data_IF_217820181737
#
_entry.id   IF_217820181737
#
_cell.length_a   1.000
_cell.length_b   1.000
_cell.length_c   1.000
_cell.angle_alpha   90.00
_cell.angle_beta   90.00
_cell.angle_gamma   90.00
#
_symmetry.space_group_name_H-M   'P 1'
#
loop_
_entity.id
_entity.type
_entity.pdbx_description
1 polymer ?
#
# COMPACT_ATOMS: atom_id res chain seq x y z
N UNK A 1 24.04 7.05 -5.26
CA UNK A 1 22.71 6.64 -4.63
C UNK A 1 22.90 5.32 -5.28
N UNK A 2 22.55 4.29 -4.59
CA UNK A 2 22.57 2.62 -5.43
C UNK A 2 21.05 3.32 -5.93
N UNK A 3 20.82 2.60 -7.50
CA UNK A 3 19.15 2.84 -7.49
C UNK A 3 18.07 1.46 -7.18
N UNK A 4 16.97 1.83 -7.28
CA UNK A 4 15.87 1.14 -6.65
C UNK A 4 14.70 1.28 -7.80
N UNK A 5 15.11 0.61 -9.04
CA UNK A 5 14.21 0.44 -10.34
C UNK A 5 13.32 -0.30 -9.68
N UNK A 6 11.66 0.15 -10.41
CA UNK A 6 10.80 -0.59 -10.43
C UNK A 6 10.83 -1.60 -11.67
N UNK A 7 11.00 -3.14 -11.53
CA UNK A 7 10.97 -3.59 -12.48
C UNK A 7 10.14 -4.79 -13.17
N UNK A 8 8.56 -5.04 -12.20
CA UNK A 8 7.97 -5.72 -12.50
C UNK A 8 6.82 -5.44 -11.20
N UNK A 9 5.40 -5.55 -11.57
CA UNK A 9 4.42 -5.69 -10.57
C UNK A 9 3.42 -6.74 -10.46
N UNK A 10 3.07 -7.22 -9.50
CA UNK A 10 1.05 -7.98 -8.98
C UNK A 10 0.45 -7.54 -8.71
N UNK A 11 -0.72 -8.19 -8.75
CA UNK A 11 -1.69 -6.95 -7.88
C UNK A 11 -3.07 -7.89 -7.90
N UNK A 12 -3.93 -8.34 -6.52
CA UNK A 12 -4.94 -9.43 -6.38
C UNK A 12 -5.75 -8.10 -5.95
N UNK A 13 -7.16 -7.25 -6.10
CA UNK A 13 -7.58 -6.44 -5.58
C UNK A 13 -9.40 -7.06 -5.83
N UNK A 14 -9.80 -6.23 -5.02
CA UNK A 14 -11.76 -6.01 -5.54
C UNK A 14 -11.65 -5.47 -7.14
N UNK A 15 -10.69 -4.63 -7.56
CA UNK A 15 -11.34 -4.41 -9.37
C UNK A 15 -10.58 -5.21 -10.29
N UNK A 16 -9.59 -5.95 -9.93
CA UNK A 16 -8.52 -6.54 -10.57
C UNK A 16 -8.26 -8.02 -10.25
N UNK A 17 -7.78 -9.12 -10.38
CA UNK A 17 -7.51 -10.15 -9.85
C UNK A 17 -6.05 -10.15 -10.14
N UNK A 18 -5.14 -9.79 -11.21
CA UNK A 18 -3.82 -9.56 -11.30
C UNK A 18 -4.03 -7.84 -11.88
N UNK A 19 -2.21 -7.69 -12.08
CA UNK A 19 -1.88 -6.39 -12.55
C UNK A 19 -1.99 -5.46 -13.34
N UNK A 20 -2.54 -6.54 -14.60
CA UNK A 20 -2.78 -6.03 -15.94
C UNK A 20 -4.73 -5.10 -15.56
N UNK A 21 -5.09 -6.14 -15.04
CA UNK A 21 -6.60 -5.99 -14.57
C UNK A 21 -6.78 -5.03 -13.88
N UNK A 22 -6.23 -4.80 -12.18
CA UNK A 22 -6.95 -4.03 -11.47
C UNK A 22 -6.05 -2.28 -11.92
N UNK A 23 -4.94 -2.21 -12.39
CA UNK A 23 -3.97 -1.09 -12.90
C UNK A 23 -5.18 -0.64 -14.56
N UNK A 24 -5.60 -1.01 -15.24
CA UNK A 24 -6.62 -0.61 -16.30
C UNK A 24 -8.26 -0.62 -15.28
N UNK A 25 -8.75 -1.35 -14.17
CA UNK A 25 -9.61 -0.39 -14.01
C UNK A 25 -9.67 0.23 -13.16
N UNK A 26 -8.35 0.36 -12.09
CA UNK A 26 -7.94 1.88 -11.77
C UNK A 26 -8.29 2.98 -12.50
N UNK A 27 -7.42 3.05 -13.27
CA UNK A 27 -7.30 3.83 -14.63
C UNK A 27 -9.14 4.14 -15.17
N UNK A 28 -9.73 3.21 -15.68
CA UNK A 28 -10.83 3.65 -15.78
C UNK A 28 -11.49 4.20 -14.78
N UNK A 29 -10.82 4.25 -13.41
CA UNK A 29 -12.04 4.66 -12.09
C UNK A 29 -13.16 3.60 -12.11
N UNK A 30 -12.98 2.52 -11.73
CA UNK A 30 -13.71 1.18 -11.64
C UNK A 30 -13.68 1.30 -10.25
N UNK A 31 -14.65 1.17 -9.86
CA UNK A 31 -15.14 -0.02 -8.42
C UNK A 31 -15.82 -1.07 -8.30
N UNK A 32 -15.53 -1.76 -7.20
CA UNK A 32 -16.24 -2.96 -6.94
C UNK A 32 -16.76 -3.08 -6.01
N UNK A 33 -17.70 -1.92 -4.97
CA UNK A 33 -17.94 -2.18 -3.64
C UNK A 33 -18.99 -2.56 -3.96
N UNK A 34 -19.23 -3.79 -2.76
CA UNK A 34 -20.39 -4.67 -3.04
C UNK A 34 -21.22 -4.45 -1.18
N UNK A 35 -22.01 -5.08 -0.87
CA UNK A 35 -22.59 -5.24 0.83
C UNK A 35 -21.93 -6.02 1.25
N UNK A 36 -21.07 -6.05 2.43
CA UNK A 36 -20.63 -7.36 3.11
C UNK A 36 -21.56 -8.26 3.66
N UNK A 37 -20.98 -9.49 4.33
CA UNK A 37 -21.93 -10.33 5.17
C UNK A 37 -21.98 -9.81 6.90
N UNK A 38 -21.11 -8.33 7.21
CA UNK A 38 -21.16 -7.49 8.21
C UNK A 38 -21.79 -6.40 8.14
N UNK A 39 -22.67 -6.75 9.28
CA UNK A 39 -23.81 -5.43 9.69
C UNK A 39 -23.18 -4.89 10.97
N UNK A 40 -23.42 -3.07 10.65
CA UNK A 40 -22.94 -2.33 11.46
C UNK A 40 -23.47 -2.14 12.75
N UNK A 41 -23.46 -1.48 13.23
CA UNK A 41 -24.04 -0.86 14.99
C UNK A 41 -25.36 -0.66 14.22
N UNK A 42 -25.40 0.31 13.69
CA UNK A 42 -26.76 0.81 12.86
C UNK A 42 -27.66 -0.52 12.20
N UNK A 43 -27.40 -1.54 12.26
CA UNK A 43 -28.28 -2.73 11.67
C UNK A 43 -28.23 -2.55 9.82
N UNK A 44 -27.38 -1.58 9.39
CA UNK A 44 -27.19 -1.81 7.95
C UNK A 44 -26.05 -2.53 7.10
N UNK A 45 -26.17 -3.49 6.06
CA UNK A 45 -25.24 -4.12 5.77
C UNK A 45 -23.67 -3.33 5.54
N UNK A 46 -22.89 -3.76 6.17
CA UNK A 46 -21.58 -2.68 5.60
C UNK A 46 -20.97 -2.81 4.26
N UNK A 47 -21.03 -1.86 3.36
CA UNK A 47 -20.09 -1.63 1.77
C UNK A 47 -18.69 -2.11 1.97
N UNK A 48 -18.14 -2.69 1.18
CA UNK A 48 -16.88 -2.87 0.99
C UNK A 48 -16.46 -3.59 -0.14
N UNK A 49 -14.73 -3.62 -0.12
CA UNK A 49 -14.02 -4.35 -1.52
C UNK A 49 -13.54 -5.23 -1.65
N UNK A 50 -14.75 -6.57 -1.27
CA UNK A 50 -14.16 -7.37 -1.46
C UNK A 50 -13.63 -8.27 -2.46
N UNK A 51 -12.24 -8.91 -2.41
CA UNK A 51 -11.68 -9.59 -3.61
C UNK A 51 -12.55 -11.21 -3.98
N UNK A 52 -13.22 -11.02 -5.89
CA UNK A 52 -14.05 -12.31 -5.40
C UNK A 52 -13.15 -13.32 -5.82
N UNK A 53 -12.84 -14.00 -5.08
CA UNK A 53 -11.81 -15.20 -5.52
C UNK A 53 -13.09 -16.41 -5.87
N UNK A 54 -12.26 -17.28 -6.47
CA UNK A 54 -13.41 -18.68 -6.72
C UNK A 54 -13.74 -19.06 -5.47
N UNK A 55 -12.73 -19.51 -4.42
CA UNK A 55 -12.74 -20.67 -3.26
C UNK A 55 -13.76 -19.19 -2.31
N UNK A 56 -14.47 -20.16 -1.22
CA UNK A 56 -14.78 -18.91 -0.30
C UNK A 56 -14.04 -19.36 1.03
N UNK A 57 -12.12 -18.67 0.34
CA UNK A 57 -11.39 -18.83 1.51
C UNK A 57 -11.73 -17.79 2.65
N UNK A 58 -11.51 -18.20 3.94
CA UNK A 58 -11.17 -17.29 5.18
C UNK A 58 -9.76 -17.33 5.88
N UNK A 59 -10.09 -16.29 6.71
CA UNK A 59 -8.58 -16.07 7.37
C UNK A 59 -7.22 -16.19 7.03
N UNK A 60 -5.90 -16.43 7.63
CA UNK A 60 -5.01 -16.91 6.63
C UNK A 60 -5.18 -17.87 5.15
N UNK A 61 -5.70 -18.64 5.12
CA UNK A 61 -5.62 -19.45 3.09
C UNK A 61 -6.45 -17.97 2.50
N UNK A 62 -6.95 -17.13 2.88
CA UNK A 62 -7.69 -16.34 1.90
C UNK A 62 -6.58 -15.32 1.89
N UNK A 63 -5.94 -14.59 2.43
CA UNK A 63 -4.32 -13.96 2.68
C UNK A 63 -3.33 -14.29 1.74
N UNK A 64 -3.03 -16.00 1.73
CA UNK A 64 -1.88 -17.24 1.30
C UNK A 64 -2.38 -16.59 -0.65
N UNK A 65 -3.84 -16.96 -0.81
CA UNK A 65 -4.58 -16.76 -1.94
C UNK A 65 -4.37 -15.74 -3.12
N UNK A 66 -4.57 -14.26 -2.08
CA UNK A 66 -4.48 -12.79 -2.23
C UNK A 66 -3.11 -12.41 -3.18
N UNK A 67 -2.03 -13.14 -2.27
CA UNK A 67 -0.86 -12.92 -2.59
C UNK A 67 0.51 -13.58 -3.01
N UNK A 68 0.10 -14.88 -3.19
CA UNK A 68 0.56 -15.38 -3.80
C UNK A 68 0.67 -15.20 -5.99
N UNK A 69 -0.65 -14.81 -6.09
CA UNK A 69 -0.53 -14.23 -7.64
C UNK A 69 0.06 -13.17 -7.85
N UNK A 70 0.17 -12.32 -7.20
CA UNK A 70 0.54 -11.04 -7.06
C UNK A 70 2.18 -11.23 -7.25
N UNK A 71 2.74 -12.10 -6.34
CA UNK A 71 4.21 -12.47 -5.87
C UNK A 71 4.44 -13.13 -7.71
N UNK A 72 3.82 -14.43 -7.97
CA UNK A 72 4.09 -15.31 -9.14
C UNK A 72 4.32 -14.36 -10.27
N UNK A 73 2.94 -12.89 -10.35
CA UNK A 73 3.55 -12.20 -11.55
C UNK A 73 5.04 -11.29 -11.44
N UNK A 74 5.33 -10.76 -10.55
CA UNK A 74 6.52 -10.58 -10.01
C UNK A 74 7.72 -11.50 -10.39
N UNK A 75 7.30 -12.75 -10.48
CA UNK A 75 8.45 -14.20 -10.42
C UNK A 75 8.65 -13.98 -11.67
N UNK A 76 7.39 -13.91 -12.78
CA UNK A 76 6.99 -14.40 -14.44
C UNK A 76 8.17 -13.17 -15.26
N UNK A 77 8.32 -11.58 -14.04
CA UNK A 77 9.48 -10.79 -14.85
C UNK A 77 9.96 -10.85 -14.46
N UNK A 78 10.71 -11.39 -13.52
CA UNK A 78 12.08 -11.47 -12.78
C UNK A 78 13.01 -11.57 -14.26
N UNK A 79 14.63 -12.03 -14.14
CA UNK A 79 15.58 -11.93 -14.47
C UNK A 79 16.33 -12.94 -13.61
N UNK A 80 16.35 -13.06 -12.11
CA UNK A 80 16.92 -14.12 -11.40
C UNK A 80 15.66 -15.09 -11.18
N UNK A 81 16.83 -16.76 -10.97
CA UNK A 81 15.27 -17.96 -10.14
C UNK A 81 14.32 -16.88 -9.52
N UNK A 82 13.66 -17.50 -9.11
CA UNK A 82 12.52 -17.32 -8.14
C UNK A 82 12.58 -17.65 -6.47
N UNK A 83 14.04 -19.31 -6.84
CA UNK A 83 14.44 -19.31 -5.41
C UNK A 83 15.45 -18.63 -5.04
N UNK A 84 15.88 -17.71 -5.43
CA UNK A 84 16.86 -16.66 -5.35
C UNK A 84 16.44 -15.01 -5.03
N UNK A 85 15.45 -15.21 -5.29
CA UNK A 85 14.48 -13.42 -4.83
C UNK A 85 14.10 -13.32 -3.48
N UNK A 86 14.82 -12.70 -2.64
CA UNK A 86 13.79 -12.96 -1.48
C UNK A 86 12.73 -11.61 -1.12
N UNK A 87 11.84 -12.11 -0.47
CA UNK A 87 10.13 -11.26 -0.67
C UNK A 87 10.31 -10.73 1.37
N UNK A 88 10.33 -9.18 1.06
CA UNK A 88 10.25 -8.55 1.93
C UNK A 88 8.37 -8.39 2.03
N UNK A 89 7.49 -9.00 2.58
CA UNK A 89 5.90 -9.42 3.36
C UNK A 89 5.65 -8.65 4.13
N UNK A 90 4.64 -7.46 3.66
CA UNK A 90 4.11 -6.74 4.27
C UNK A 90 2.93 -6.70 5.24
N UNK A 91 3.23 -6.81 6.39
CA UNK A 91 1.91 -7.40 7.09
C UNK A 91 1.09 -6.49 7.87
N UNK A 92 -0.13 -6.81 8.10
CA UNK A 92 -0.93 -5.93 9.41
C UNK A 92 0.17 -5.96 10.33
N UNK A 93 -0.32 -4.92 11.36
CA UNK A 93 0.25 -4.32 12.88
C UNK A 93 0.05 -5.38 13.80
N UNK A 94 0.94 -5.88 14.51
CA UNK A 94 1.08 -7.14 15.41
C UNK A 94 -0.06 -6.75 16.38
N UNK A 95 -0.89 -5.66 16.77
CA UNK A 95 -1.63 -5.45 17.96
C UNK A 95 -2.93 -4.56 16.88
N UNK A 96 -3.15 -5.31 15.44
CA UNK A 96 -4.36 -4.75 14.69
C UNK A 96 -5.51 -5.54 15.86
N UNK A 97 -6.17 -4.28 16.11
CA UNK A 97 -7.63 -5.89 16.49
C UNK A 97 -8.34 -6.52 15.34
N UNK A 98 -8.62 -8.21 16.04
CA UNK A 98 -8.85 -9.17 15.16
C UNK A 98 -7.73 -9.83 14.50
N UNK A 99 -6.41 -9.41 14.76
CA UNK A 99 -5.28 -10.60 14.34
C UNK A 99 -5.56 -11.40 15.22
N UNK A 100 -5.08 -12.99 14.96
CA UNK A 100 -4.61 -13.98 15.84
C UNK A 100 -3.61 -14.03 16.08
N UNK A 101 -3.64 -15.14 17.38
CA UNK A 101 -2.14 -15.50 17.30
C UNK A 101 -1.41 -16.47 16.57
N UNK A 102 -0.18 -16.84 16.37
CA UNK A 102 0.09 -17.24 15.42
C UNK A 102 0.11 -16.99 13.96
N UNK A 103 -0.43 -16.09 13.50
CA UNK A 103 -0.71 -15.20 12.16
C UNK A 103 0.05 -15.01 11.31
N UNK A 104 1.84 -14.62 11.82
CA UNK A 104 2.46 -14.66 11.02
C UNK A 104 3.32 -15.71 10.55
N UNK A 105 3.52 -16.35 10.98
CA UNK A 105 3.73 -18.51 11.01
C UNK A 105 3.14 -19.07 9.72
N UNK A 106 1.51 -18.98 10.24
CA UNK A 106 0.31 -19.34 9.81
C UNK A 106 0.78 -19.14 8.20
N UNK A 107 0.89 -18.01 8.10
CA UNK A 107 0.86 -17.24 6.35
C UNK A 107 2.10 -17.72 5.87
N UNK A 108 3.07 -17.48 6.46
CA UNK A 108 4.39 -17.76 6.05
C UNK A 108 4.31 -19.14 5.54
N UNK A 109 4.24 -20.35 6.78
CA UNK A 109 4.23 -21.53 6.18
C UNK A 109 3.28 -21.45 4.93
N UNK A 110 1.91 -21.09 5.06
CA UNK A 110 1.16 -21.20 3.47
C UNK A 110 1.53 -20.46 2.31
N UNK A 111 2.42 -19.60 2.35
CA UNK A 111 2.92 -18.80 1.37
C UNK A 111 3.81 -19.72 0.42
N UNK A 112 5.30 -20.13 1.67
CA UNK A 112 5.85 -21.34 1.32
C UNK A 112 5.44 -21.67 0.22
N UNK A 113 4.77 -22.99 1.10
CA UNK A 113 3.92 -24.32 0.37
C UNK A 113 3.27 -23.78 -1.03
N UNK A 114 2.18 -22.33 -0.76
CA UNK A 114 1.72 -22.25 -2.23
C UNK A 114 2.53 -21.53 -3.27
N UNK A 115 3.83 -20.87 -3.07
CA UNK A 115 4.88 -20.36 -4.15
C UNK A 115 5.48 -21.68 -4.27
N UNK A 116 5.52 -22.94 -3.49
CA UNK A 116 6.61 -23.69 -3.72
C UNK A 116 8.20 -23.63 -3.24
N UNK A 117 8.32 -22.27 -2.42
CA UNK A 117 9.66 -21.95 -1.95
C UNK A 117 10.94 -22.75 -1.49
N UNK A 118 12.21 -22.87 -1.52
CA UNK A 118 13.43 -23.51 -0.80
C UNK A 118 12.98 -23.69 0.69
N UNK A 119 12.35 -22.36 1.17
CA UNK A 119 12.39 -22.29 2.86
C UNK A 119 12.21 -21.30 3.24
N UNK A 120 12.10 -20.53 4.74
CA UNK A 120 11.17 -19.35 5.01
C UNK A 120 12.16 -18.07 5.00
N UNK A 121 13.44 -18.72 4.81
CA UNK A 121 14.48 -17.57 4.87
C UNK A 121 14.01 -16.68 3.36
N UNK A 122 13.49 -17.20 2.47
CA UNK A 122 13.31 -16.18 1.29
C UNK A 122 12.57 -15.25 1.85
N UNK A 123 11.32 -15.60 3.20
CA UNK A 123 10.59 -14.49 3.36
C UNK A 123 11.02 -13.83 4.13
N UNK A 124 10.45 -12.19 4.64
CA UNK A 124 10.83 -11.66 5.82
C UNK A 124 9.69 -10.75 6.02
N UNK A 125 9.21 -10.65 6.57
CA UNK A 125 8.09 -10.21 7.55
C UNK A 125 8.35 -8.54 7.89
N UNK A 126 6.86 -7.57 7.72
CA UNK A 126 7.02 -6.39 7.76
C UNK A 126 5.71 -5.89 8.35
N UNK A 127 5.56 -6.16 9.59
CA UNK A 127 4.09 -6.12 10.56
C UNK A 127 3.84 -5.09 10.96
N UNK A 128 4.12 -3.67 10.11
CA UNK A 128 4.17 -2.49 10.33
C UNK A 128 2.78 -1.69 9.40
N UNK A 129 1.86 -2.69 9.14
CA UNK A 129 0.42 -2.01 8.50
C UNK A 129 0.38 -1.42 6.80
N UNK A 130 0.15 0.02 7.15
CA UNK A 130 -0.16 0.68 5.93
C UNK A 130 1.66 1.79 5.71
N UNK A 131 1.86 1.56 6.63
CA UNK A 131 3.91 2.20 6.31
C UNK A 131 4.73 0.84 5.96
N UNK A 132 4.55 -0.12 6.10
CA UNK A 132 5.14 -1.69 6.09
C UNK A 132 5.92 -1.34 4.63
N UNK A 133 5.16 -1.00 3.58
CA UNK A 133 6.04 -0.97 2.28
C UNK A 133 7.26 0.06 1.82
N UNK A 134 7.10 1.29 2.99
CA UNK A 134 7.96 1.96 2.57
C UNK A 134 9.45 1.90 3.48
N UNK A 135 8.74 1.36 4.19
CA UNK A 135 10.00 0.27 5.40
C UNK A 135 10.83 -1.09 4.53
N UNK A 136 10.21 -1.77 4.00
CA UNK A 136 10.33 -2.54 3.05
C UNK A 136 11.38 -2.12 1.96
N UNK A 137 10.93 -0.93 1.70
CA UNK A 137 11.61 -0.25 0.25
C UNK A 137 13.13 -0.06 0.82
N UNK A 138 13.21 0.67 2.19
CA UNK A 138 14.42 0.99 2.27
C UNK A 138 15.31 -0.29 2.55
N UNK A 139 14.60 -1.55 3.22
CA UNK A 139 15.52 -2.51 3.38
C UNK A 139 15.93 -3.06 2.38
N UNK A 140 14.70 -2.75 1.28
CA UNK A 140 15.25 -3.68 -0.17
C UNK A 140 16.50 -2.56 -1.12
N UNK A 141 16.38 -1.42 -0.96
CA UNK A 141 17.30 -0.99 -1.27
C UNK A 141 18.81 -0.77 -0.64
N UNK A 142 18.81 -1.72 0.75
CA UNK A 142 20.34 -1.80 1.10
C UNK A 142 20.54 -3.40 0.50
N UNK A 143 19.80 -4.21 0.64
CA UNK A 143 19.92 -5.55 -0.37
C UNK A 143 20.53 -5.48 -1.52
N UNK A 144 19.95 -4.71 -2.58
CA UNK A 144 20.59 -4.41 -3.49
C UNK A 144 21.61 -3.49 -4.10
N UNK A 145 21.87 -2.63 -3.01
CA UNK A 145 23.12 -2.09 -2.72
C UNK A 145 24.51 -2.91 -2.07
N UNK A 146 23.92 -4.23 -1.79
CA UNK A 146 24.72 -5.64 -1.13
C UNK A 146 25.08 -6.58 -2.32
N UNK A 147 24.64 -6.23 -3.19
CA UNK A 147 24.56 -6.91 -4.66
C UNK A 147 23.57 -7.95 -4.75
N UNK A 148 22.68 -7.91 -4.05
CA UNK A 148 21.30 -8.47 -4.25
C UNK A 148 20.65 -8.33 -5.77
N UNK A 149 20.43 -8.95 -6.62
CA UNK A 149 20.23 -9.00 -7.83
C UNK A 149 19.06 -7.79 -8.12
N UNK A 150 17.97 -8.89 -7.31
CA UNK A 150 16.77 -8.44 -7.30
C UNK A 150 16.12 -8.60 -6.01
N UNK A 151 14.93 -8.01 -5.73
CA UNK A 151 14.30 -8.21 -4.71
C UNK A 151 12.83 -7.94 -4.75
N UNK A 152 11.93 -8.67 -3.93
CA UNK A 152 10.33 -8.41 -4.32
C UNK A 152 10.17 -7.46 -2.61
N UNK A 153 9.16 -6.88 -2.92
CA UNK A 153 8.65 -6.30 -2.04
C UNK A 153 7.17 -6.13 -2.36
N UNK A 154 6.10 -7.46 -1.25
CA UNK A 154 4.79 -7.18 -1.31
C UNK A 154 3.77 -7.14 -0.04
N UNK A 155 2.74 -7.15 0.16
CA UNK A 155 1.98 -7.02 0.83
C UNK A 155 0.75 -7.35 0.69
N UNK A 156 -0.06 -8.34 1.83
CA UNK A 156 -1.36 -8.16 1.80
C UNK A 156 -2.03 -7.57 2.72
N UNK A 157 -3.19 -7.64 2.98
CA UNK A 157 -4.12 -7.68 3.95
C UNK A 157 -5.57 -7.36 3.52
N UNK A 158 -6.40 -7.80 4.37
CA UNK A 158 -7.76 -7.71 4.78
C UNK A 158 -8.38 -6.75 5.57
N UNK A 159 -9.16 -5.96 5.76
CA UNK A 159 -10.24 -5.52 6.73
C UNK A 159 -11.60 -5.94 6.89
N UNK A 160 -11.23 -6.84 5.90
CA UNK A 160 -13.16 -7.61 5.95
C UNK A 160 -13.02 -8.94 6.85
N UNK A 161 -12.24 -8.41 8.03
CA UNK A 161 -12.54 -9.49 9.01
C UNK A 161 -12.94 -8.75 10.60
N UNK A 162 -13.74 -9.91 11.23
CA UNK A 162 -15.14 -9.84 11.82
C UNK A 162 -14.69 -9.22 12.96
N UNK A 163 -12.94 -9.52 13.75
CA UNK A 163 -12.52 -9.36 15.25
C UNK A 163 -12.40 -7.62 14.19
N UNK A 164 -11.59 -6.95 13.38
CA UNK A 164 -11.31 -5.69 12.49
C UNK A 164 -12.29 -4.92 12.36
N UNK A 165 -13.60 -5.07 11.84
CA UNK A 165 -14.84 -4.31 11.52
C UNK A 165 -15.72 -4.20 13.04
N UNK A 166 -15.97 -4.94 13.68
CA UNK A 166 -16.41 -4.77 14.98
C UNK A 166 -15.92 -3.77 15.64
N UNK A 167 -14.46 -3.81 15.51
CA UNK A 167 -13.67 -2.78 16.27
C UNK A 167 -13.40 -1.29 15.94
N UNK A 168 -13.68 -1.26 14.56
CA UNK A 168 -13.72 -0.16 14.04
C UNK A 168 -15.06 0.82 13.45
N UNK A 169 -16.13 -0.47 13.68
CA UNK A 169 -17.44 0.08 13.66
C UNK A 169 -17.75 0.71 15.34
N UNK A 170 -17.21 0.20 16.39
CA UNK A 170 -17.33 0.48 17.81
C UNK A 170 -16.79 2.11 17.86
N UNK A 171 -15.66 1.61 16.32
CA UNK A 171 -14.94 3.24 16.92
C UNK A 171 -15.53 4.76 15.54
N UNK A 172 -16.27 4.57 15.19
CA UNK A 172 -17.28 5.06 14.30
C UNK A 172 -16.46 5.55 13.32
N UNK A 173 -15.56 4.70 12.71
CA UNK A 173 -14.55 4.27 12.03
C UNK A 173 -14.79 4.20 10.12
N UNK A 174 -15.89 2.75 10.82
CA UNK A 174 -16.02 2.33 9.50
C UNK A 174 -17.23 3.31 8.58
N UNK A 175 -17.41 3.17 7.13
CA UNK A 175 -18.38 4.12 6.09
C UNK A 175 -19.84 3.33 6.53
N UNK A 176 -20.85 4.15 7.18
CA UNK A 176 -22.20 3.39 7.25
C UNK A 176 -23.08 4.36 7.49
N UNK A 177 -24.19 4.33 7.31
CA UNK A 177 -25.52 5.65 7.55
C UNK A 177 -24.77 6.34 9.21
N UNK A 178 -24.88 5.56 9.75
CA UNK A 178 -24.20 6.92 10.98
C UNK A 178 -22.68 7.35 10.76
N UNK A 179 -21.93 7.19 10.16
CA UNK A 179 -20.80 7.21 9.89
C UNK A 179 -19.91 7.58 8.45
N UNK A 180 -20.76 8.60 7.63
CA UNK A 180 -20.80 8.67 6.28
C UNK A 180 -19.52 9.10 5.66
N UNK A 181 -18.39 9.46 6.51
CA UNK A 181 -17.01 9.72 6.56
C UNK A 181 -16.40 9.15 7.06
N UNK A 182 -16.40 7.70 7.55
CA UNK A 182 -15.64 6.76 7.60
C UNK A 182 -14.89 5.90 6.45
N UNK A 183 -14.05 4.89 6.14
CA UNK A 183 -13.55 4.74 5.80
C UNK A 183 -14.10 2.93 4.99
N UNK A 184 -14.37 2.80 3.76
CA UNK A 184 -14.47 1.33 3.28
C UNK A 184 -13.43 0.28 3.64
N UNK A 185 -14.05 -0.64 3.70
CA UNK A 185 -12.91 -1.33 4.35
C UNK A 185 -12.62 -2.91 3.30
N UNK A 186 -11.34 -2.85 2.65
CA UNK A 186 -11.12 -3.51 1.51
C UNK A 186 -9.94 -4.79 1.69
N UNK A 187 -9.89 -5.68 0.36
CA UNK A 187 -8.56 -6.43 0.85
C UNK A 187 -7.90 -6.69 -0.37
N UNK A 188 -6.21 -6.61 -0.33
CA UNK A 188 -5.62 -7.18 -1.32
C UNK A 188 -4.34 -7.70 -1.03
N UNK A 189 -4.00 -7.89 -2.22
CA UNK A 189 -2.43 -8.54 -2.08
C UNK A 189 -1.48 -8.04 -3.26
N UNK A 190 -0.78 -7.47 -3.40
CA UNK A 190 0.15 -6.79 -3.72
C UNK A 190 1.71 -6.72 -4.16
N UNK A 191 2.57 -6.81 -5.50
CA UNK A 191 3.89 -6.78 -4.66
C UNK A 191 4.48 -6.04 -6.08
N UNK A 192 5.58 -5.62 -5.91
CA UNK A 192 6.85 -4.80 -7.29
C UNK A 192 7.96 -6.16 -6.97
N UNK A 193 8.59 -5.75 -8.31
CA UNK A 193 9.68 -6.74 -7.95
C UNK A 193 10.67 -5.33 -8.45
N UNK A 194 12.08 -5.01 -7.60
CA UNK A 194 12.65 -4.26 -7.60
C UNK A 194 14.23 -4.89 -7.88
N UNK A 195 15.20 -3.82 -8.63
CA UNK A 195 16.57 -4.11 -9.31
C UNK A 195 16.88 -2.90 -8.94
N UNK A 196 18.83 -2.94 -9.21
CA UNK A 196 19.44 -1.90 -9.25
C UNK A 196 18.65 -0.65 -10.39
N UNK A 197 18.35 -1.01 -11.59
CA UNK A 197 18.33 0.17 -12.81
C UNK A 197 17.46 -0.50 -14.02
N UNK A 198 16.59 -0.41 -14.55
CA UNK A 198 15.97 -0.49 -15.73
C UNK A 198 14.13 -0.53 -15.86
N UNK A 199 14.06 0.44 -15.09
CA UNK A 199 12.79 0.76 -14.91
C UNK A 199 12.79 2.47 -13.85
N UNK A 200 11.60 2.92 -14.00
CA UNK A 200 11.29 3.94 -13.07
C UNK A 200 11.51 3.58 -11.65
N UNK A 201 12.73 4.80 -11.36
CA UNK A 201 13.32 4.86 -9.84
C UNK A 201 12.52 5.59 -8.58
N UNK A 202 12.74 5.03 -7.69
CA UNK A 202 12.35 5.32 -6.37
C UNK A 202 13.39 6.04 -6.00
N UNK A 203 13.04 7.36 -6.13
CA UNK A 203 14.46 8.17 -5.73
C UNK A 203 14.76 9.00 -4.70
N UNK A 204 13.53 8.80 -3.52
CA UNK A 204 13.51 8.87 -2.12
C UNK A 204 12.49 8.59 -1.57
N UNK A 205 12.80 8.30 -0.57
CA UNK A 205 12.10 7.69 0.86
C UNK A 205 12.13 8.31 2.16
N UNK A 206 10.95 8.78 2.60
CA UNK A 206 10.81 10.07 4.40
C UNK A 206 10.02 9.01 4.55
N UNK A 207 9.88 9.95 6.38
CA UNK A 207 8.99 8.93 7.26
C UNK A 207 9.36 10.32 8.30
N UNK A 208 7.73 9.76 8.62
CA UNK A 208 7.66 10.97 10.27
C UNK A 208 6.92 10.13 10.75
N UNK A 209 6.84 10.97 12.12
CA UNK A 209 5.78 10.65 13.56
C UNK A 209 4.78 11.92 13.71
N UNK A 210 3.71 11.50 13.45
CA UNK A 210 2.16 12.99 13.74
C UNK A 210 2.06 12.22 15.14
N UNK A 211 2.24 13.34 16.19
CA UNK A 211 2.04 13.47 17.24
C UNK A 211 0.19 13.23 17.72
N UNK A 212 -0.33 14.53 16.96
CA UNK A 212 -1.38 14.72 16.72
C UNK A 212 -2.82 13.51 16.48
N UNK A 213 -2.57 12.05 16.80
CA UNK A 213 -3.22 11.45 15.96
C UNK A 213 -4.84 11.53 16.15
N UNK A 214 -5.66 10.75 15.37
CA UNK A 214 -7.12 10.61 15.77
C UNK A 214 -7.36 10.70 16.94
N UNK A 215 -6.91 9.86 17.73
CA UNK A 215 -7.60 10.12 19.01
C UNK A 215 -6.76 10.32 20.23
N UNK A 216 -6.11 11.69 19.69
CA UNK A 216 -4.87 12.48 20.92
C UNK A 216 -5.82 13.73 21.56
N UNK A 217 -6.77 14.10 20.74
CA UNK A 217 -7.17 15.14 21.08
C UNK A 217 -6.30 16.85 20.95
N UNK A 218 -5.47 16.19 20.31
CA UNK A 218 -4.31 17.32 19.68
C UNK A 218 -4.73 18.34 18.59
N UNK A 219 -4.20 19.61 18.56
CA UNK A 219 -4.52 19.84 17.07
C UNK A 219 -3.62 19.69 16.00
N UNK A 220 -3.99 19.02 14.94
CA UNK A 220 -3.26 18.31 14.05
C UNK A 220 -2.57 19.48 13.13
N UNK A 221 -0.91 19.37 12.65
CA UNK A 221 -0.26 20.14 12.30
C UNK A 221 0.07 19.44 10.96
N UNK A 222 -0.13 18.36 10.65
CA UNK A 222 0.73 17.42 9.96
C UNK A 222 1.91 17.94 10.04
N UNK A 223 2.83 17.14 11.25
CA UNK A 223 4.53 17.69 11.17
C UNK A 223 4.79 16.40 10.89
N UNK A 224 4.37 15.01 10.80
CA UNK A 224 4.70 13.75 10.51
C UNK A 224 4.80 13.43 9.01
N UNK A 225 3.91 14.23 8.63
CA UNK A 225 3.24 14.18 6.99
C UNK A 225 4.29 15.39 6.54
N UNK A 226 4.54 15.94 6.58
CA UNK A 226 5.42 17.34 6.39
C UNK A 226 7.04 16.77 6.62
N UNK A 227 7.61 16.03 7.61
CA UNK A 227 8.55 15.43 7.93
C UNK A 227 9.45 14.20 6.81
N UNK A 228 7.90 13.24 6.85
CA UNK A 228 8.16 12.38 5.52
C UNK A 228 8.05 12.66 4.63
N UNK A 229 7.48 13.45 3.65
CA UNK A 229 7.32 14.28 2.44
C UNK A 229 8.74 15.27 2.31
N UNK A 230 9.34 16.25 2.93
CA UNK A 230 10.23 16.61 3.24
C UNK A 230 11.43 15.82 2.98
N UNK A 231 11.61 14.54 4.15
CA UNK A 231 12.60 13.94 3.95
C UNK A 231 12.86 13.05 2.32
N UNK A 232 11.50 12.45 2.10
CA UNK A 232 11.54 11.11 0.35
C UNK A 232 12.34 13.09 -0.92
N UNK A 233 11.81 14.45 -0.88
CA UNK A 233 11.84 15.16 -1.98
C UNK A 233 13.32 15.69 -0.99
N UNK A 234 13.85 15.69 -0.17
CA UNK A 234 14.98 15.82 -0.19
C UNK A 234 16.16 14.97 -0.44
N UNK A 235 15.92 13.59 -0.36
CA UNK A 235 16.41 12.41 -0.49
C UNK A 235 16.58 12.47 -2.04
N UNK A 236 15.76 12.78 -2.91
CA UNK A 236 15.36 12.83 -4.71
C UNK A 236 15.88 14.38 -5.07
N UNK A 237 16.47 14.70 -4.20
CA UNK A 237 16.43 16.28 -4.70
C UNK A 237 15.99 17.23 -5.34
N UNK A 238 14.66 16.62 -5.30
CA UNK A 238 13.37 17.78 -5.82
C UNK A 238 12.72 18.73 -4.82
N UNK A 239 12.19 19.49 -5.24
CA UNK A 239 10.79 20.65 -4.84
C UNK A 239 9.50 19.57 -4.80
N UNK A 240 8.84 20.42 -3.90
CA UNK A 240 7.11 19.28 -3.67
C UNK A 240 6.33 20.30 -5.42
N UNK A 241 7.06 21.58 -5.86
CA UNK A 241 6.73 22.02 -7.22
C UNK A 241 7.21 21.27 -8.08
N UNK A 242 7.78 20.07 -8.65
CA UNK A 242 8.33 19.23 -9.15
C UNK A 242 7.77 18.03 -9.24
N UNK A 243 6.30 17.89 -8.27
CA UNK A 243 5.19 16.68 -8.34
C UNK A 243 4.66 17.07 -9.19
N UNK A 244 4.21 15.90 -9.94
CA UNK A 244 3.46 15.84 -11.20
C UNK A 244 2.04 15.36 -10.56
N UNK A 245 1.92 14.13 -10.17
CA UNK A 245 1.01 13.51 -9.23
C UNK A 245 1.34 12.84 -8.08
N UNK A 246 0.03 12.87 -7.34
CA UNK A 246 0.22 12.12 -6.06
C UNK A 246 -0.90 11.14 -5.67
N UNK A 247 0.01 9.86 -5.18
CA UNK A 247 -0.48 8.80 -4.76
C UNK A 247 -0.88 8.47 -3.42
N UNK A 248 -2.29 8.00 -2.90
CA UNK A 248 -2.26 8.33 -1.69
C UNK A 248 -2.76 7.13 -1.03
N UNK A 249 -3.23 6.53 0.14
CA UNK A 249 -3.92 5.34 0.86
C UNK A 249 -4.97 6.43 1.96
N UNK A 250 -5.88 7.45 1.28
CA UNK A 250 -6.44 8.00 1.75
C UNK A 250 -7.54 7.01 1.43
N UNK A 251 -8.93 6.79 2.95
CA UNK A 251 -9.49 6.20 2.78
C UNK A 251 -11.13 6.62 3.01
N UNK A 252 -11.46 7.99 3.03
CA UNK A 252 -12.61 8.66 3.28
C UNK A 252 -12.50 9.40 4.80
N UNK A 253 -11.86 8.87 5.83
CA UNK A 253 -11.37 9.76 6.97
C UNK A 253 -11.35 10.96 7.04
N UNK A 254 -12.07 11.94 7.44
CA UNK A 254 -11.48 13.65 7.07
C UNK A 254 -10.50 13.88 7.85
N UNK A 255 -9.70 13.00 8.91
CA UNK A 255 -8.22 13.53 9.56
C UNK A 255 -7.23 13.34 8.93
N UNK A 256 -7.30 12.29 7.91
CA UNK A 256 -6.21 11.91 7.00
C UNK A 256 -6.39 12.74 5.91
N UNK A 257 -7.85 13.56 5.05
CA UNK A 257 -7.64 14.47 4.08
C UNK A 257 -6.54 15.76 4.44
N UNK A 258 -7.39 16.03 5.80
CA UNK A 258 -7.27 17.15 6.29
C UNK A 258 -5.58 17.20 6.47
N UNK A 259 -4.70 16.58 6.90
CA UNK A 259 -3.39 16.49 7.12
C UNK A 259 -2.53 16.40 6.08
N UNK A 260 -2.77 15.16 4.86
CA UNK A 260 -2.54 15.53 3.42
C UNK A 260 -2.80 16.93 2.92
N UNK A 261 -3.55 17.85 2.95
CA UNK A 261 -3.99 18.87 2.74
C UNK A 261 -3.17 20.19 3.41
N UNK A 262 -3.20 19.85 4.95
CA UNK A 262 -2.24 20.56 5.46
C UNK A 262 -0.68 20.41 4.89
N UNK A 263 -0.18 19.43 4.59
CA UNK A 263 1.04 19.03 4.33
C UNK A 263 1.18 19.29 3.15
N UNK A 264 0.53 19.12 2.34
CA UNK A 264 0.58 19.93 0.68
C UNK A 264 0.70 21.17 0.31
N UNK A 265 -0.23 22.37 1.25
CA UNK A 265 -0.42 23.42 1.39
C UNK A 265 1.17 24.24 1.98
N UNK A 266 1.98 23.64 3.11
CA UNK A 266 3.18 23.55 3.79
C UNK A 266 4.62 23.44 3.07
N UNK A 267 4.03 22.66 2.21
CA UNK A 267 5.15 21.97 1.02
C UNK A 267 5.04 22.87 0.21
N UNK A 268 4.06 23.29 -0.52
CA UNK A 268 3.69 23.90 -1.86
C UNK A 268 4.34 25.65 -1.70
N UNK A 269 5.22 26.34 -2.62
CA UNK A 269 5.90 27.31 -2.66
C UNK A 269 5.19 28.23 -3.78
N UNK A 270 4.15 28.03 -3.97
CA UNK A 270 3.93 28.97 -5.44
C UNK A 270 4.05 28.82 -6.58
N UNK A 271 4.47 26.97 -6.87
CA UNK A 271 5.43 27.17 -8.30
C UNK A 271 4.83 25.80 -8.36
N UNK A 272 4.70 25.24 -9.97
CA UNK A 272 4.07 23.97 -10.73
C UNK A 272 2.36 24.35 -10.64
N UNK A 273 1.67 23.60 -11.41
CA UNK A 273 0.50 23.00 -11.55
C UNK A 273 -0.36 22.56 -10.40
N UNK A 274 -1.60 22.37 -9.97
CA UNK A 274 -2.27 21.61 -8.73
C UNK A 274 -1.83 19.92 -9.82
N UNK A 275 -0.97 19.26 -8.64
CA UNK A 275 -0.96 17.81 -9.19
C UNK A 275 -2.28 17.00 -9.15
N UNK A 276 -2.45 15.82 -9.90
CA UNK A 276 -3.34 15.43 -9.93
C UNK A 276 -3.63 14.14 -8.93
N UNK A 277 -4.21 13.98 -7.99
CA UNK A 277 -4.37 12.88 -6.62
C UNK A 277 -5.37 11.87 -7.40
N UNK A 278 -4.41 10.56 -7.10
CA UNK A 278 -4.71 8.97 -7.23
C UNK A 278 -4.96 8.53 -5.87
N UNK A 279 -6.08 8.19 -5.24
CA UNK A 279 -6.68 7.66 -4.44
C UNK A 279 -7.19 6.28 -4.05
N UNK A 280 -5.98 5.43 -3.95
CA UNK A 280 -6.26 3.84 -4.06
C UNK A 280 -7.57 3.26 -3.68
N UNK A 281 -8.17 4.03 -2.60
CA UNK A 281 -9.13 3.59 -2.04
C UNK A 281 -10.58 3.83 -2.64
N UNK A 282 -10.65 4.75 -3.34
CA UNK A 282 -11.70 5.50 -4.32
C UNK A 282 -12.26 3.75 -5.18
N UNK A 283 -11.11 3.31 -5.46
CA UNK A 283 -11.54 1.41 -6.21
C UNK A 283 -11.39 0.42 -5.42
N UNK A 284 -10.72 0.24 -4.04
CA UNK A 284 -9.97 -0.87 -3.83
C UNK A 284 -10.13 -0.91 -2.07
N UNK A 285 -10.96 0.34 -2.08
CA UNK A 285 -11.18 0.50 -0.49
C UNK A 285 -9.57 0.47 0.51
N UNK A 286 -10.20 0.82 1.69
CA UNK A 286 -8.56 0.28 2.62
C UNK A 286 -8.10 -0.85 2.35
N UNK A 287 -7.21 -0.86 2.17
CA UNK A 287 -6.41 -2.44 1.67
C UNK A 287 -4.97 -2.64 2.70
N UNK A 288 -5.00 -1.81 3.57
CA UNK A 288 -3.96 -2.00 4.97
C UNK A 288 -2.37 -2.16 4.42
N UNK A 289 -1.79 -3.18 4.65
CA UNK A 289 -0.61 -3.31 4.39
C UNK A 289 -0.26 -3.27 2.44
N UNK A 290 -0.81 -4.01 1.41
CA UNK A 290 -0.84 -4.34 0.54
C UNK A 290 -1.29 -2.70 -0.55
N UNK A 291 -1.23 -1.92 0.40
CA UNK A 291 -1.41 -0.38 -0.08
C UNK A 291 -0.37 0.80 -0.71
N UNK A 292 1.09 0.11 0.00
CA UNK A 292 2.38 0.61 -0.89
C UNK A 292 2.56 0.08 -1.77
N UNK A 293 2.36 -1.49 -2.01
CA UNK A 293 2.77 -1.87 -3.27
C UNK A 293 1.96 -1.75 -3.99
N UNK A 294 0.61 -1.66 -4.11
CA UNK A 294 -0.45 -1.43 -5.10
C UNK A 294 -0.59 0.06 -5.95
N UNK A 295 0.58 0.92 -5.29
CA UNK A 295 0.56 2.18 -5.63
C UNK A 295 1.37 2.60 -6.19
N UNK A 296 2.83 1.54 -5.65
CA UNK A 296 3.64 1.37 -6.57
C UNK A 296 3.55 0.37 -8.20
N UNK A 297 2.53 -0.40 -7.80
CA UNK A 297 1.95 -0.83 -9.34
C UNK A 297 1.51 -0.50 -10.19
N UNK A 298 0.68 0.59 -9.76
CA UNK A 298 0.19 1.75 -10.52
C UNK A 298 1.25 2.99 -10.81
N UNK A 299 1.80 2.97 -10.30
CA UNK A 299 3.19 4.51 -10.59
C UNK A 299 4.06 3.34 -11.91
N UNK A 300 3.87 2.05 -11.86
CA UNK A 300 4.74 1.25 -12.76
C UNK A 300 4.13 1.02 -14.21
N UNK A 301 2.95 0.73 -13.85
CA UNK A 301 1.79 0.59 -15.12
C UNK A 301 1.62 1.81 -15.72
N UNK A 302 1.45 3.35 -15.07
CA UNK A 302 1.30 4.30 -15.41
C UNK A 302 2.66 5.33 -16.82
N UNK A 303 3.50 4.82 -16.08
CA UNK A 303 4.76 5.50 -16.26
C UNK A 303 4.89 4.11 -17.86
N UNK A 304 5.16 2.71 -17.66
CA UNK A 304 5.50 1.81 -18.59
C UNK A 304 3.84 2.01 -19.93
N UNK A 305 2.81 2.33 -19.47
CA UNK A 305 2.17 2.61 -20.74
C UNK A 305 1.45 3.67 -21.21
N UNK A 306 2.58 5.27 -20.73
CA UNK A 306 2.38 6.52 -20.99
C UNK A 306 1.03 7.19 -20.94
N UNK A 307 0.67 7.04 -19.88
CA UNK A 307 -0.46 7.29 -19.04
C UNK A 307 -0.11 8.27 -17.39
N UNK A 308 0.87 8.20 -17.23
CA UNK A 308 1.10 9.20 -16.07
C UNK A 308 1.07 10.38 -16.17
N UNK A 309 0.54 11.31 -15.48
CA UNK A 309 0.44 12.92 -15.55
C UNK A 309 1.59 13.32 -15.82
N UNK A 310 2.90 12.80 -15.58
CA UNK A 310 4.06 13.21 -15.54
C UNK A 310 5.26 12.59 -15.09
N UNK A 311 6.30 13.15 -15.50
CA UNK A 311 7.59 11.82 -14.92
C UNK A 311 7.75 11.87 -13.20
N UNK A 312 7.24 12.80 -12.54
CA UNK A 312 7.49 12.63 -11.02
C UNK A 312 6.03 12.37 -10.10
N UNK A 313 6.38 11.45 -9.44
CA UNK A 313 4.95 11.03 -8.75
C UNK A 313 5.71 11.15 -7.41
N UNK A 314 4.69 11.33 -6.76
CA UNK A 314 4.62 11.29 -5.40
C UNK A 314 3.84 10.27 -4.38
N UNK A 315 3.62 9.36 -3.64
CA UNK A 315 3.26 8.22 -2.52
C UNK A 315 3.15 9.00 -1.20
N UNK A 316 2.47 9.19 -0.98
CA UNK A 316 2.29 9.10 0.95
C UNK A 316 1.06 8.37 0.92
N UNK A 317 1.78 7.88 2.53
CA UNK A 317 0.55 7.40 3.96
C UNK A 317 0.85 7.27 5.14
N UNK A 318 -0.08 6.91 5.68
CA UNK A 318 -0.36 7.05 7.37
C UNK A 318 -0.66 6.00 7.77
N UNK A 319 -0.62 5.46 9.22
CA UNK A 319 -0.92 4.55 9.82
C UNK A 319 -1.51 5.13 11.36
N UNK A 320 -2.55 4.84 12.19
CA UNK A 320 -3.43 4.87 13.07
C UNK A 320 -1.99 5.28 14.52
N UNK A 321 -0.90 4.89 14.41
CA UNK A 321 0.02 4.77 15.47
C UNK A 321 0.76 6.28 15.21
N UNK A 322 0.33 6.79 14.27
CA UNK A 322 1.15 8.07 14.14
C UNK A 322 2.19 8.06 12.78
N UNK A 323 2.62 7.35 12.33
CA UNK A 323 3.64 6.69 11.77
C UNK A 323 3.18 7.44 10.24
N UNK A 324 4.16 7.55 9.41
CA UNK A 324 3.93 8.73 8.27
C UNK A 324 5.04 8.40 7.23
N UNK A 325 5.27 7.83 6.14
CA UNK A 325 5.72 7.43 4.97
C UNK A 325 5.43 8.42 3.66
N UNK A 326 6.50 8.64 3.04
CA UNK A 326 6.75 9.26 1.71
C UNK A 326 7.29 8.74 0.58
N UNK A 327 7.06 8.48 -0.59
CA UNK A 327 7.92 7.71 -1.22
C UNK A 327 8.09 7.88 -3.15
N UNK A 328 9.03 9.00 -3.22
CA UNK A 328 9.31 9.65 -4.31
C UNK A 328 9.65 8.74 -5.72
N UNK A 329 8.79 8.88 -6.92
CA UNK A 329 9.00 7.90 -7.65
C UNK A 329 9.35 8.82 -9.44
N UNK A 330 10.14 8.27 -9.99
CA UNK A 330 10.28 8.82 -11.52
C UNK A 330 10.34 8.00 -12.28
N UNK A 331 9.85 8.59 -13.36
CA UNK A 331 9.50 7.40 -14.70
C UNK A 331 10.97 7.71 -15.57
N UNK A 332 11.15 6.51 -15.62
CA UNK A 332 12.47 6.11 -16.56
C UNK A 332 12.83 6.85 -18.29
#
# INVERSE_FOLDING_TARGET
MSGLALLGCGMCSAIGLNAPAACAAFRARLDNFTETRFISQGGDWLLGAQVPLQQPLRGTARLVDLIAGPIRECFAQARSPAAEIPILLCLSETRRPGRRPGFDEALLEGLIAALDLPGPEMLRPYAFGQVGGAVALRDARALIASGTPEVIVAGVDSLLEAGALRHYDHAGRVLSENNPTGFMPGEAGAAVLLGATGGPLVRGIGFGVEEATLDSGQPLRAEGMVTAMRQALGEAGLDYGQISYRINDLTGEQYYFREATLAQTRLWRGKGDPEQVWTLADGMGHTGAAVVPSGLAVALTAARKGYAPGPIALYHGADDSGRRAAIVIEAA
#
